data_IF_507621473435
#
_entry.id   IF_507621473435
#
_cell.length_a   1.000
_cell.length_b   1.000
_cell.length_c   1.000
_cell.angle_alpha   90.00
_cell.angle_beta   90.00
_cell.angle_gamma   90.00
#
_symmetry.space_group_name_H-M   'P 1'
#
loop_
_entity.id
_entity.type
_entity.pdbx_description
1 polymer ?
#
# COMPACT_ATOMS: atom_id res chain seq x y z
N UNK A 1 12.39 -4.68 -15.85
CA UNK A 1 12.77 -5.58 -14.82
C UNK A 1 14.06 -6.06 -15.14
N UNK A 2 15.19 -5.21 -14.26
CA UNK A 2 16.62 -6.32 -13.80
C UNK A 2 16.16 -7.10 -12.77
N UNK A 3 15.93 -8.63 -13.20
CA UNK A 3 16.11 -9.77 -12.75
C UNK A 3 17.94 -9.72 -12.64
N UNK A 4 18.34 -10.09 -11.02
CA UNK A 4 19.64 -10.57 -10.78
C UNK A 4 19.29 -12.25 -11.06
N UNK A 5 20.66 -12.39 -11.42
CA UNK A 5 20.91 -14.01 -11.99
C UNK A 5 19.69 -14.75 -12.35
N UNK A 6 18.21 -13.96 -13.39
CA UNK A 6 17.48 -15.02 -13.88
C UNK A 6 16.72 -15.44 -12.34
N UNK A 7 16.47 -15.25 -11.56
CA UNK A 7 15.68 -15.74 -9.88
C UNK A 7 14.19 -15.02 -10.07
N UNK A 8 13.41 -15.23 -10.78
CA UNK A 8 12.11 -14.04 -10.02
C UNK A 8 11.65 -13.40 -9.32
N UNK A 9 12.38 -14.53 -8.08
CA UNK A 9 12.24 -14.47 -6.59
C UNK A 9 13.38 -13.38 -5.89
N UNK A 10 14.26 -12.74 -6.73
CA UNK A 10 15.17 -12.04 -6.18
C UNK A 10 15.37 -10.60 -6.82
N UNK A 11 14.48 -9.87 -5.95
CA UNK A 11 13.50 -8.39 -6.44
C UNK A 11 14.46 -7.48 -5.66
N UNK A 12 14.78 -6.24 -5.87
CA UNK A 12 14.63 -5.15 -4.62
C UNK A 12 13.78 -4.82 -3.65
N UNK A 13 12.63 -4.47 -4.50
CA UNK A 13 11.04 -3.39 -4.42
C UNK A 13 10.25 -4.44 -4.00
N UNK A 14 10.00 -5.59 -4.26
CA UNK A 14 9.16 -6.58 -4.09
C UNK A 14 8.21 -6.45 -5.49
N UNK A 15 8.66 -5.61 -6.35
CA UNK A 15 7.89 -5.92 -8.01
C UNK A 15 7.74 -7.04 -8.50
N UNK A 16 7.43 -8.40 -7.85
CA UNK A 16 6.86 -9.17 -8.35
C UNK A 16 5.71 -9.46 -9.49
N UNK A 17 6.22 -9.81 -10.62
CA UNK A 17 5.40 -9.73 -11.57
C UNK A 17 3.97 -10.51 -11.36
N UNK A 18 4.24 -12.00 -10.71
CA UNK A 18 3.25 -13.02 -10.31
C UNK A 18 2.88 -12.46 -9.24
N UNK A 19 2.47 -11.99 -8.33
CA UNK A 19 2.66 -11.97 -6.79
C UNK A 19 1.59 -12.21 -6.47
N UNK A 20 0.33 -12.31 -7.36
CA UNK A 20 -0.98 -12.43 -7.32
C UNK A 20 -1.43 -13.59 -7.53
N UNK A 21 -0.44 -14.40 -7.81
CA UNK A 21 0.09 -15.95 -8.02
C UNK A 21 -0.42 -16.53 -6.42
N UNK A 22 0.37 -16.08 -6.10
CA UNK A 22 0.72 -16.65 -4.46
C UNK A 22 -0.10 -15.87 -3.31
N UNK A 23 -0.35 -14.85 -3.51
CA UNK A 23 -1.02 -13.82 -2.52
C UNK A 23 -2.60 -13.60 -3.84
N UNK A 24 -3.35 -14.63 -3.33
CA UNK A 24 -4.89 -14.30 -4.05
C UNK A 24 -5.41 -12.65 -3.24
N UNK A 25 -5.65 -11.79 -4.25
CA UNK A 25 -6.21 -10.82 -4.03
C UNK A 25 -7.47 -11.00 -3.26
N UNK A 26 -8.43 -11.58 -3.76
CA UNK A 26 -10.16 -11.97 -3.85
C UNK A 26 -9.74 -12.72 -2.09
N UNK A 27 -8.76 -13.06 -1.90
CA UNK A 27 -8.85 -13.53 -0.50
C UNK A 27 -8.55 -12.90 0.53
N UNK A 28 -7.72 -11.91 0.14
CA UNK A 28 -7.56 -10.41 0.89
C UNK A 28 -8.56 -9.71 0.90
N UNK A 29 -9.37 -9.49 0.32
CA UNK A 29 -10.27 -8.88 -0.01
C UNK A 29 -11.45 -9.00 1.14
N UNK A 30 -11.58 -10.34 1.32
CA UNK A 30 -12.41 -10.98 2.28
C UNK A 30 -12.08 -10.97 3.92
N UNK A 31 -11.11 -9.82 3.85
CA UNK A 31 -10.42 -9.80 5.67
C UNK A 31 -10.89 -8.18 5.68
N UNK A 32 -11.47 -7.21 4.58
CA UNK A 32 -11.63 -5.80 4.90
C UNK A 32 -13.47 -5.74 5.36
N UNK A 33 -13.31 -5.27 6.53
CA UNK A 33 -14.96 -5.00 7.13
C UNK A 33 -15.41 -4.15 5.80
N UNK A 34 -16.89 -3.94 6.46
CA UNK A 34 -17.37 -3.15 4.73
C UNK A 34 -17.80 -1.88 5.70
N UNK A 35 -17.63 -1.39 7.29
CA UNK A 35 -18.31 -1.08 8.17
C UNK A 35 -17.20 0.18 8.47
N UNK A 36 -16.21 0.45 8.00
CA UNK A 36 -15.18 0.73 8.30
C UNK A 36 -14.60 2.31 7.75
N UNK A 37 -15.34 2.20 6.49
CA UNK A 37 -14.69 3.00 5.35
C UNK A 37 -15.33 4.36 5.07
N UNK A 38 -16.35 4.51 6.36
CA UNK A 38 -17.24 6.32 5.75
C UNK A 38 -16.81 6.80 7.23
N UNK A 39 -16.07 7.83 7.18
CA UNK A 39 -15.56 8.93 7.83
C UNK A 39 -17.13 9.65 8.82
N UNK A 40 -16.70 10.23 9.79
CA UNK A 40 -17.49 10.95 10.59
C UNK A 40 -17.65 12.34 9.89
N UNK A 41 -17.25 12.62 8.74
CA UNK A 41 -17.34 13.97 7.94
C UNK A 41 -18.85 13.98 6.90
N UNK A 42 -19.40 15.32 6.99
CA UNK A 42 -20.26 15.92 6.17
C UNK A 42 -19.63 16.15 4.96
N UNK A 43 -19.35 15.43 4.22
CA UNK A 43 -18.88 15.88 3.13
C UNK A 43 -20.38 15.92 1.93
N UNK A 44 -20.00 16.93 1.15
CA UNK A 44 -21.07 17.81 0.55
C UNK A 44 -21.37 16.43 -0.69
N UNK A 45 -23.11 16.56 -1.23
CA UNK A 45 -23.22 15.45 -2.19
C UNK A 45 -22.54 15.56 -3.22
N UNK A 46 -22.34 14.32 -4.26
CA UNK A 46 -21.37 14.56 -5.43
C UNK A 46 -20.08 14.86 -5.06
N UNK A 47 -19.33 14.85 -3.93
CA UNK A 47 -18.08 15.30 -3.64
C UNK A 47 -17.17 13.54 -3.93
N UNK A 48 -15.75 13.46 -5.09
CA UNK A 48 -15.57 12.13 -5.03
C UNK A 48 -15.30 11.57 -3.87
N UNK A 49 -15.07 9.91 -3.64
CA UNK A 49 -13.99 9.15 -3.08
C UNK A 49 -13.30 8.88 -3.08
N UNK A 50 -11.87 9.67 -2.56
CA UNK A 50 -10.64 9.31 -3.47
C UNK A 50 -9.85 8.30 -2.85
N UNK A 51 -9.04 7.25 -3.25
CA UNK A 51 -8.13 6.36 -2.39
C UNK A 51 -6.94 6.12 -3.30
N UNK A 52 -5.85 6.00 -2.42
CA UNK A 52 -4.98 6.47 -2.63
C UNK A 52 -4.31 4.18 -2.24
N UNK A 53 -3.41 3.86 -4.11
CA UNK A 53 -3.28 2.58 -3.29
C UNK A 53 -1.67 2.13 -3.34
N UNK A 54 -0.76 2.38 -2.55
CA UNK A 54 0.91 2.24 -2.75
C UNK A 54 0.96 0.81 -3.04
N UNK A 55 1.84 0.53 -3.92
CA UNK A 55 2.56 -0.45 -4.27
C UNK A 55 1.64 -1.44 -5.40
N UNK A 56 0.28 -0.76 -6.25
CA UNK A 56 -0.59 -1.84 -6.76
C UNK A 56 -0.21 -2.60 -7.70
N UNK A 57 1.02 -2.77 -8.15
CA UNK A 57 1.66 -3.52 -8.81
C UNK A 57 1.19 -3.68 -9.79
N UNK A 58 0.52 -4.91 -10.93
CA UNK A 58 -0.06 -4.54 -11.69
C UNK A 58 -1.65 -4.51 -12.05
N UNK A 59 -2.12 -3.91 -10.35
CA UNK A 59 -3.64 -3.69 -10.74
C UNK A 59 -4.81 -4.54 -10.04
N UNK A 60 -4.42 -5.84 -9.72
CA UNK A 60 -5.29 -6.79 -9.61
C UNK A 60 -6.29 -6.66 -8.40
N UNK A 61 -5.42 -6.20 -6.98
CA UNK A 61 -5.92 -5.69 -6.47
C UNK A 61 -6.85 -4.41 -5.78
N UNK A 62 -5.85 -3.35 -6.44
CA UNK A 62 -6.75 -2.09 -6.61
C UNK A 62 -8.34 -2.08 -7.56
N UNK A 63 -8.48 -2.84 -8.45
CA UNK A 63 -9.35 -3.41 -9.34
C UNK A 63 -10.59 -4.04 -8.17
N UNK A 64 -9.93 -4.83 -8.11
CA UNK A 64 -10.88 -5.42 -6.49
C UNK A 64 -11.50 -4.40 -5.02
N UNK A 65 -10.35 -3.65 -5.02
CA UNK A 65 -10.84 -2.72 -4.19
C UNK A 65 -11.65 -1.84 -4.52
N UNK A 66 -11.49 -1.20 -5.96
CA UNK A 66 -12.76 -0.37 -6.68
C UNK A 66 -14.24 -1.02 -6.49
N UNK A 67 -14.43 -2.19 -6.80
CA UNK A 67 -15.15 -3.19 -6.46
C UNK A 67 -16.26 -3.08 -5.51
N UNK A 68 -15.68 -3.19 -4.49
CA UNK A 68 -15.52 -3.57 -3.14
C UNK A 68 -15.63 -2.53 -2.59
N UNK A 69 -15.69 -1.49 -2.53
CA UNK A 69 -15.83 0.08 -2.09
C UNK A 69 -16.91 0.92 -2.83
N UNK A 70 -17.30 0.68 -4.10
CA UNK A 70 -18.43 0.89 -4.76
C UNK A 70 -19.52 0.32 -4.16
N UNK A 71 -19.54 -1.08 -3.92
CA UNK A 71 -20.29 -1.53 -2.81
C UNK A 71 -21.08 -0.91 -1.57
N UNK A 72 -19.66 -1.10 -0.90
CA UNK A 72 -20.18 -0.63 0.41
C UNK A 72 -20.05 1.12 0.81
N UNK A 73 -19.70 1.73 -0.07
CA UNK A 73 -19.84 3.23 -0.47
C UNK A 73 -20.07 3.81 -1.38
N UNK A 74 -19.85 3.31 -2.81
CA UNK A 74 -20.36 4.33 -3.70
C UNK A 74 -21.74 4.14 -3.75
N UNK A 75 -22.18 2.95 -4.08
CA UNK A 75 -24.16 2.37 -4.14
C UNK A 75 -24.12 3.33 -2.95
N UNK A 76 -23.82 2.92 -2.02
CA UNK A 76 -24.75 2.79 -0.39
C UNK A 76 -25.23 4.28 0.44
N UNK A 77 -23.61 5.25 -0.40
CA UNK A 77 -23.76 6.80 0.10
C UNK A 77 -23.79 7.66 -1.00
N UNK A 78 -24.01 7.15 -2.72
CA UNK A 78 -24.02 7.95 -3.40
C UNK A 78 -22.49 8.52 -3.60
N UNK A 79 -21.66 8.01 -3.53
CA UNK A 79 -19.89 8.75 -3.90
C UNK A 79 -19.67 8.06 -4.69
N UNK A 80 -18.85 9.20 -6.03
CA UNK A 80 -17.70 8.33 -7.11
C UNK A 80 -16.49 8.18 -6.12
N UNK A 81 -16.02 6.71 -6.48
CA UNK A 81 -15.07 6.13 -6.21
C UNK A 81 -13.87 6.74 -7.21
N UNK A 82 -12.84 7.31 -6.69
CA UNK A 82 -12.02 7.40 -7.39
C UNK A 82 -10.42 7.05 -7.12
N UNK A 83 -9.99 5.76 -7.73
CA UNK A 83 -8.54 5.42 -7.03
C UNK A 83 -7.23 5.35 -7.88
N UNK A 84 -6.42 6.27 -7.48
CA UNK A 84 -5.03 6.55 -7.56
C UNK A 84 -4.23 5.09 -7.18
N UNK A 85 -3.63 4.03 -8.04
CA UNK A 85 -2.97 3.16 -7.86
C UNK A 85 -1.18 3.76 -8.56
N UNK A 86 -0.41 3.68 -7.46
CA UNK A 86 1.33 4.07 -7.33
C UNK A 86 1.88 2.43 -7.65
N UNK A 87 2.94 2.52 -8.52
CA UNK A 87 4.36 1.59 -8.08
C UNK A 87 5.33 2.11 -8.80
N UNK A 88 6.53 1.41 -8.39
CA UNK A 88 8.05 2.04 -8.80
C UNK A 88 8.17 1.05 -9.76
N UNK A 89 7.72 0.25 -10.33
CA UNK A 89 7.98 -0.68 -11.78
C UNK A 89 6.87 0.03 -12.69
N UNK A 90 7.75 0.68 -13.77
CA UNK A 90 6.86 1.28 -14.94
C UNK A 90 6.29 0.53 -15.85
N UNK A 91 6.98 -0.93 -15.90
CA UNK A 91 6.59 -2.10 -16.67
C UNK A 91 5.10 -3.03 -15.52
N UNK A 92 5.16 -2.95 -14.82
CA UNK A 92 3.56 -3.17 -14.01
C UNK A 92 3.15 -1.92 -14.04
N UNK A 93 3.12 -0.41 -13.90
CA UNK A 93 2.38 0.20 -14.17
C UNK A 93 1.62 0.34 -15.44
N UNK A 94 2.55 0.03 -16.25
CA UNK A 94 2.14 -0.26 -17.96
C UNK A 94 0.81 -1.58 -18.17
N UNK A 95 1.16 -3.06 -17.38
CA UNK A 95 0.15 -3.88 -17.20
C UNK A 95 -0.79 -2.96 -16.90
N UNK A 96 -0.88 -2.85 -15.11
CA UNK A 96 -1.81 -2.15 -14.87
C UNK A 96 -2.91 -1.43 -15.72
N UNK A 97 -2.33 -0.79 -16.58
CA UNK A 97 -2.84 0.47 -17.65
C UNK A 97 -3.78 -0.38 -18.27
N UNK A 98 -2.99 -1.41 -19.26
CA UNK A 98 -3.03 -1.70 -20.03
C UNK A 98 -4.84 -2.64 -19.87
N UNK A 99 -4.27 -3.38 -18.43
CA UNK A 99 -5.35 -4.49 -18.38
C UNK A 99 -6.60 -3.65 -17.04
N UNK A 100 -6.62 -2.85 -17.42
CA UNK A 100 -7.59 -1.54 -16.54
C UNK A 100 -9.30 -1.33 -17.03
N UNK A 101 -10.11 -2.46 -15.82
CA UNK A 101 -11.04 -2.53 -16.64
C UNK A 101 -12.08 -1.32 -16.13
N UNK A 102 -11.84 -0.24 -15.59
CA UNK A 102 -12.35 1.05 -14.78
C UNK A 102 -11.66 2.17 -15.08
N UNK A 103 -11.32 2.79 -16.25
CA UNK A 103 -10.61 3.49 -16.84
C UNK A 103 -10.80 5.33 -16.01
N UNK A 104 -11.94 5.04 -16.07
CA UNK A 104 -12.87 6.24 -15.26
C UNK A 104 -13.00 6.46 -14.10
N UNK A 105 -12.37 5.23 -13.18
CA UNK A 105 -12.26 5.69 -11.89
C UNK A 105 -10.86 4.99 -11.09
N UNK A 106 -10.69 4.46 -11.86
CA UNK A 106 -9.04 4.03 -11.60
C UNK A 106 -7.97 4.20 -12.50
N UNK A 107 -7.30 4.97 -11.94
CA UNK A 107 -5.78 5.38 -12.77
C UNK A 107 -4.41 4.82 -11.91
N UNK A 108 -3.31 4.65 -13.11
CA UNK A 108 -2.31 3.95 -11.92
C UNK A 108 -1.01 5.26 -12.71
N UNK A 109 -0.37 5.13 -11.82
CA UNK A 109 1.37 6.34 -11.99
C UNK A 109 2.46 5.63 -11.79
N UNK A 110 3.20 5.70 -12.66
CA UNK A 110 4.15 5.12 -12.09
C UNK A 110 5.14 6.51 -11.70
N UNK A 111 5.94 5.78 -10.28
CA UNK A 111 6.57 7.04 -9.42
C UNK A 111 7.01 6.10 -8.08
N UNK A 112 8.08 6.66 -7.91
CA UNK A 112 9.20 6.49 -6.60
C UNK A 112 8.26 7.02 -5.37
N UNK A 113 7.51 6.15 -4.11
CA UNK A 113 6.77 6.92 -3.08
C UNK A 113 7.96 7.65 -2.18
N UNK A 114 8.96 7.26 -1.93
CA UNK A 114 10.17 7.77 -1.51
C UNK A 114 10.98 8.93 -2.07
N UNK A 115 10.70 8.91 -3.44
CA UNK A 115 11.52 10.50 -3.98
C UNK A 115 10.34 11.59 -4.03
N UNK A 116 10.86 12.40 -3.23
CA UNK A 116 9.84 13.55 -3.11
C UNK A 116 9.51 14.36 -4.58
N UNK A 117 10.71 14.36 -5.52
CA UNK A 117 9.91 15.07 -6.46
C UNK A 117 9.09 14.45 -7.16
N UNK A 118 9.15 13.11 -7.51
CA UNK A 118 8.27 11.83 -8.10
C UNK A 118 7.09 11.58 -6.92
N UNK A 119 7.14 11.71 -5.93
CA UNK A 119 5.77 12.08 -5.42
C UNK A 119 4.61 12.85 -5.08
N UNK A 120 5.40 14.09 -5.70
CA UNK A 120 4.62 15.69 -5.81
C UNK A 120 3.55 15.27 -6.79
N UNK A 121 3.31 14.11 -7.70
CA UNK A 121 2.44 13.49 -8.73
C UNK A 121 1.03 13.20 -7.73
N UNK A 122 1.34 12.92 -6.49
CA UNK A 122 -0.26 12.27 -5.81
C UNK A 122 -0.52 14.00 -4.88
N UNK A 123 0.26 14.73 -4.80
CA UNK A 123 -0.58 15.89 -4.47
C UNK A 123 -1.22 16.72 -6.06
N UNK A 124 -0.54 16.49 -7.08
CA UNK A 124 -1.15 17.12 -8.29
C UNK A 124 -2.57 16.24 -8.64
N UNK A 125 -2.33 15.32 -8.35
CA UNK A 125 -3.90 14.14 -8.13
C UNK A 125 -4.95 14.94 -7.70
N UNK A 126 -4.65 14.97 -6.23
CA UNK A 126 -5.14 15.44 -4.76
C UNK A 126 -5.61 17.13 -5.71
N UNK A 127 -5.08 17.89 -5.97
CA UNK A 127 -5.28 19.33 -6.26
C UNK A 127 -6.18 19.46 -7.70
N UNK A 128 -6.36 18.40 -8.14
CA UNK A 128 -7.10 17.85 -9.42
C UNK A 128 -8.85 18.20 -8.81
N UNK A 129 -9.01 17.26 -8.04
CA UNK A 129 -9.56 17.34 -7.07
C UNK A 129 -10.52 18.26 -5.58
N UNK A 130 -9.38 19.43 -5.73
CA UNK A 130 -9.33 20.74 -4.72
C UNK A 130 -9.46 20.07 -3.41
N UNK A 131 -8.73 18.68 -3.17
CA UNK A 131 -8.47 18.02 -1.63
C UNK A 131 -6.84 18.04 -1.53
N UNK A 132 -6.57 17.61 0.18
CA UNK A 132 -5.54 17.77 0.53
C UNK A 132 -4.86 16.63 0.88
N UNK A 133 -6.16 15.48 0.79
CA UNK A 133 -5.85 14.22 1.44
C UNK A 133 -6.88 13.62 0.81
N UNK A 134 -6.65 12.47 1.22
CA UNK A 134 -7.37 11.11 0.37
C UNK A 134 -8.30 10.55 1.58
N UNK A 135 -9.30 10.53 0.98
CA UNK A 135 -10.49 9.39 1.98
C UNK A 135 -9.55 8.46 2.72
N UNK A 136 -8.89 7.63 1.81
CA UNK A 136 -7.82 6.61 2.16
C UNK A 136 -6.74 6.40 1.09
N UNK A 137 -5.66 6.10 2.30
CA UNK A 137 -4.46 5.23 1.75
C UNK A 137 -4.37 3.91 2.11
N UNK A 138 -3.99 3.32 1.07
CA UNK A 138 -3.69 1.92 1.13
C UNK A 138 -2.19 1.03 1.34
N UNK A 139 -1.82 0.83 1.89
CA UNK A 139 -0.42 -0.25 2.14
C UNK A 139 -0.40 -1.34 2.10
N UNK A 140 -0.85 -2.16 1.31
CA UNK A 140 -0.88 -3.39 1.27
C UNK A 140 0.15 -4.44 0.81
N UNK A 141 1.49 -4.53 1.84
CA UNK A 141 2.84 -5.45 2.07
C UNK A 141 3.27 -4.67 1.37
N UNK A 142 3.66 -3.25 1.88
CA UNK A 142 4.79 -2.69 1.19
C UNK A 142 6.00 -2.37 1.72
N UNK A 143 5.57 -2.23 3.19
CA UNK A 143 5.93 -1.80 4.61
C UNK A 143 7.58 -2.73 4.80
N UNK A 144 7.55 -3.60 4.69
CA UNK A 144 8.97 -4.68 4.58
C UNK A 144 9.88 -4.47 3.21
N UNK A 145 9.74 -3.75 2.10
CA UNK A 145 10.04 -3.35 0.78
C UNK A 145 11.13 -1.67 1.42
N UNK A 146 9.81 -0.48 2.08
CA UNK A 146 10.68 0.15 2.42
C UNK A 146 11.72 0.05 3.40
N UNK A 147 11.41 -1.04 4.52
CA UNK A 147 11.88 -1.03 5.62
C UNK A 147 13.51 -1.77 5.29
N UNK A 148 13.66 -2.43 4.08
CA UNK A 148 14.57 -3.41 3.37
C UNK A 148 15.66 -2.11 2.84
N UNK A 149 14.70 -1.28 1.83
CA UNK A 149 16.03 -0.39 0.92
C UNK A 149 15.63 1.04 1.57
N UNK A 150 15.05 1.54 2.38
CA UNK A 150 15.73 2.98 3.65
C UNK A 150 15.70 2.72 4.88
N UNK A 151 15.65 1.95 5.64
CA UNK A 151 16.17 1.62 7.18
C UNK A 151 14.80 1.94 7.99
N UNK A 152 15.08 2.43 9.01
CA UNK A 152 14.28 2.32 10.00
C UNK A 152 13.39 3.98 9.67
N UNK A 153 14.39 4.68 9.52
CA UNK A 153 14.22 6.20 9.00
C UNK A 153 13.52 6.35 7.99
N UNK A 154 13.49 5.81 6.85
CA UNK A 154 12.94 5.41 5.67
C UNK A 154 11.51 4.56 6.31
N UNK A 155 10.99 3.71 6.97
CA UNK A 155 9.93 2.92 7.02
C UNK A 155 9.33 4.23 7.76
N UNK A 156 10.13 4.81 9.15
CA UNK A 156 8.81 6.04 9.59
C UNK A 156 8.83 7.27 8.72
N UNK A 157 9.69 7.83 8.09
CA UNK A 157 9.29 8.70 6.72
C UNK A 157 8.60 8.04 6.30
N UNK A 158 8.12 6.88 5.72
CA UNK A 158 7.15 7.01 4.98
C UNK A 158 5.43 6.24 5.37
N UNK A 159 5.59 6.11 6.61
CA UNK A 159 4.27 6.11 7.34
C UNK A 159 3.29 7.81 7.83
N UNK A 160 4.92 8.40 8.24
CA UNK A 160 4.77 9.63 8.21
C UNK A 160 4.07 10.49 6.97
N UNK A 161 4.12 10.21 6.03
CA UNK A 161 4.11 10.79 4.55
C UNK A 161 2.35 10.04 4.43
N UNK A 162 1.81 8.66 4.60
CA UNK A 162 1.18 7.99 4.58
C UNK A 162 0.34 8.94 5.51
N UNK A 163 0.16 9.15 6.46
CA UNK A 163 -0.69 9.74 7.55
C UNK A 163 -0.79 10.77 6.98
N UNK A 164 0.13 11.89 6.85
CA UNK A 164 -0.18 13.44 6.16
C UNK A 164 -1.24 13.44 4.85
N UNK A 165 -1.05 12.22 4.02
CA UNK A 165 -2.02 12.02 3.04
C UNK A 165 -3.38 11.49 3.28
N UNK A 166 -3.70 10.81 4.21
CA UNK A 166 -4.69 9.73 4.94
C UNK A 166 -5.64 10.72 5.88
N UNK A 167 -7.06 9.97 5.53
CA UNK A 167 -8.05 10.30 6.56
C UNK A 167 -7.84 9.13 7.21
N UNK A 168 -8.37 7.76 6.12
CA UNK A 168 -8.00 6.72 6.83
C UNK A 168 -6.79 5.67 6.13
N UNK A 169 -6.11 5.41 7.02
CA UNK A 169 -4.85 4.45 7.00
C UNK A 169 -5.28 3.38 7.22
N UNK A 170 -4.94 2.78 6.04
CA UNK A 170 -5.07 1.06 6.06
C UNK A 170 -3.33 0.27 5.14
N UNK A 171 -2.96 -0.12 6.85
CA UNK A 171 -1.68 -1.16 6.45
C UNK A 171 -1.88 -2.32 6.74
N UNK A 172 -1.16 -3.47 6.06
CA UNK A 172 -0.43 -4.61 5.64
C UNK A 172 0.67 -5.06 5.86
N UNK A 173 1.45 -5.14 7.43
CA UNK A 173 2.67 -5.17 7.61
C UNK A 173 3.41 -6.60 7.66
N UNK A 174 4.13 -6.90 6.68
CA UNK A 174 4.74 -8.04 6.48
C UNK A 174 5.58 -8.24 7.92
N UNK A 175 5.17 -9.50 8.55
CA UNK A 175 6.43 -10.51 9.72
C UNK A 175 7.26 -10.31 9.33
N UNK A 176 8.38 -10.60 10.20
CA UNK A 176 10.02 -10.56 10.06
C UNK A 176 10.72 -12.03 9.15
N UNK A 177 9.58 -13.05 9.40
CA UNK A 177 9.62 -13.78 8.61
C UNK A 177 10.17 -13.78 7.14
N UNK A 178 9.30 -12.91 6.67
CA UNK A 178 9.28 -12.45 4.86
C UNK A 178 10.73 -11.55 4.29
N UNK A 179 11.02 -10.64 6.11
CA UNK A 179 12.46 -9.94 5.74
C UNK A 179 13.37 -11.08 5.21
N UNK A 180 13.25 -12.26 6.38
CA UNK A 180 14.35 -13.25 6.45
C UNK A 180 14.38 -13.87 4.88
N UNK A 181 13.10 -14.34 4.50
CA UNK A 181 12.74 -14.63 2.90
C UNK A 181 13.27 -14.01 1.94
N UNK A 182 13.17 -12.85 2.41
CA UNK A 182 13.88 -11.72 0.23
C UNK A 182 15.50 -11.64 0.62
N UNK A 183 15.77 -11.48 1.53
CA UNK A 183 17.43 -11.67 2.30
C UNK A 183 17.97 -13.10 1.71
N UNK A 184 17.60 -14.34 2.21
CA UNK A 184 18.05 -15.24 1.39
C UNK A 184 18.08 -15.41 0.08
N UNK A 185 16.92 -15.00 -0.71
CA UNK A 185 16.68 -14.49 -2.07
C UNK A 185 17.78 -13.85 -2.80
N UNK A 186 18.00 -12.37 -2.20
CA UNK A 186 18.90 -11.49 -2.65
C UNK A 186 20.47 -12.47 -2.65
N UNK A 187 20.40 -13.08 -1.38
CA UNK A 187 21.94 -13.68 -1.33
C UNK A 187 22.49 -14.80 -2.59
N UNK A 188 21.33 -15.59 -2.69
CA UNK A 188 21.56 -16.74 -3.21
C UNK A 188 21.69 -16.02 -4.84
N UNK A 189 21.17 -14.66 -5.29
CA UNK A 189 21.21 -13.99 -6.41
C UNK A 189 22.35 -13.32 -6.30
N UNK A 190 23.53 -13.26 -5.31
CA UNK A 190 24.84 -12.64 -5.41
C UNK A 190 25.39 -10.96 -4.54
N UNK A 191 23.47 -11.18 -4.12
CA UNK A 191 23.27 -9.48 -3.84
C UNK A 191 22.79 -9.66 -2.25
N UNK A 192 22.33 -7.56 -1.76
CA UNK A 192 21.89 -7.81 -0.08
C UNK A 192 21.45 -6.76 0.08
N UNK A 193 20.59 -6.55 0.88
CA UNK A 193 19.96 -4.89 1.55
C UNK A 193 20.76 -4.64 2.31
N UNK A 194 22.08 -3.40 1.73
CA UNK A 194 22.86 -2.82 2.39
C UNK A 194 22.31 -2.60 4.06
N UNK A 195 21.03 -2.13 4.28
CA UNK A 195 20.86 -1.64 5.22
C UNK A 195 20.67 -2.58 6.65
N UNK A 196 19.91 -3.73 6.06
CA UNK A 196 19.29 -4.75 6.58
C UNK A 196 20.18 -5.23 8.03
N UNK A 197 21.59 -4.88 7.77
CA UNK A 197 22.43 -5.35 9.40
C UNK A 197 21.96 -3.85 10.66
N UNK A 198 21.90 -2.51 10.17
CA UNK A 198 22.07 -1.44 10.84
C UNK A 198 20.50 -1.37 11.20
N UNK A 199 19.26 -2.53 10.91
CA UNK A 199 17.63 -2.14 11.02
C UNK A 199 17.76 -2.22 13.13
N UNK A 200 16.64 -1.85 13.60
CA UNK A 200 16.58 -1.75 14.96
C UNK A 200 14.91 -2.38 15.10
N UNK A 201 14.12 -2.19 13.93
CA UNK A 201 12.52 -2.65 13.98
C UNK A 201 12.99 -3.81 13.61
N UNK A 202 13.27 -5.14 14.29
CA UNK A 202 13.18 -6.39 13.86
C UNK A 202 12.24 -7.16 14.30
N UNK A 203 12.61 -7.60 15.20
CA UNK A 203 11.66 -9.26 15.10
C UNK A 203 9.93 -9.26 15.80
N UNK A 204 10.28 -7.65 16.59
CA UNK A 204 9.07 -7.02 16.75
C UNK A 204 7.89 -6.31 15.28
N UNK A 205 8.49 -6.22 14.25
CA UNK A 205 8.31 -5.13 13.60
C UNK A 205 6.65 -4.57 12.93
N UNK A 206 6.02 -5.34 13.35
CA UNK A 206 4.37 -5.01 13.53
C UNK A 206 4.10 -4.33 14.35
N UNK A 207 4.40 -4.95 15.65
CA UNK A 207 4.51 -3.80 16.65
C UNK A 207 5.27 -2.37 17.01
N UNK A 208 6.29 -2.24 16.28
CA UNK A 208 6.98 -1.32 16.59
C UNK A 208 6.32 -0.02 15.15
N UNK A 209 5.74 -0.39 14.28
CA UNK A 209 4.70 0.09 13.26
C UNK A 209 3.87 0.51 13.93
N UNK A 210 2.98 -0.58 14.86
CA UNK A 210 1.47 0.20 15.29
C UNK A 210 2.30 1.17 16.57
N UNK A 211 3.05 0.94 17.02
CA UNK A 211 3.31 1.58 18.82
C UNK A 211 3.85 3.30 18.01
N UNK A 212 4.59 3.12 16.52
CA UNK A 212 4.31 4.00 16.31
C UNK A 212 3.66 5.41 15.40
N UNK A 213 2.75 4.44 14.84
CA UNK A 213 1.24 5.23 14.13
C UNK A 213 0.24 5.50 15.49
N UNK A 214 0.33 5.08 16.60
CA UNK A 214 -0.49 4.99 17.74
C UNK A 214 0.04 6.41 18.36
N UNK A 215 1.33 6.31 19.13
CA UNK A 215 1.71 7.18 20.16
C UNK A 215 2.83 8.28 19.29
N UNK A 216 3.61 7.93 18.29
CA UNK A 216 4.09 8.88 17.73
C UNK A 216 3.73 9.94 16.93
N UNK A 217 2.63 9.26 15.85
CA UNK A 217 1.66 9.59 14.77
C UNK A 217 0.14 10.32 15.50
N UNK A 218 0.01 9.62 16.37
CA UNK A 218 -1.54 10.09 17.06
C UNK A 218 -2.36 9.36 16.21
N UNK A 219 -2.27 8.73 15.75
CA UNK A 219 -3.01 7.54 14.89
C UNK A 219 -3.79 6.92 15.89
N UNK A 220 -5.18 7.04 15.74
CA UNK A 220 -6.42 5.47 16.36
C UNK A 220 -6.54 4.60 15.81
N UNK A 221 -6.29 3.19 16.08
CA UNK A 221 -6.61 2.35 15.72
C UNK A 221 -8.10 1.63 15.56
N UNK A 222 -8.42 2.01 14.35
CA UNK A 222 -10.12 1.70 14.46
C UNK A 222 -10.48 0.29 14.64
N UNK A 223 -9.35 -0.43 13.41
CA UNK A 223 -10.13 -2.12 13.22
C UNK A 223 -8.76 -2.88 12.84
N UNK A 224 -9.20 -3.83 13.30
CA UNK A 224 -7.34 -5.06 12.95
C UNK A 224 -8.39 -6.50 12.38
N UNK A 225 -8.03 -6.92 11.20
CA UNK A 225 -8.46 -8.39 10.78
C UNK A 225 -7.93 -9.55 11.44
N UNK A 226 -8.37 -10.64 11.60
CA UNK A 226 -7.91 -12.00 11.75
C UNK A 226 -6.50 -12.18 11.22
N UNK A 227 -5.47 -12.67 11.79
CA UNK A 227 -4.48 -13.06 11.03
C UNK A 227 -4.81 -14.13 10.60
N UNK A 228 -4.25 -13.91 9.37
CA UNK A 228 -4.12 -14.92 7.96
C UNK A 228 -3.42 -15.93 8.47
N UNK A 229 -3.39 -17.10 7.35
CA UNK A 229 -2.71 -18.58 7.52
C UNK A 229 -0.95 -18.06 8.15
N UNK A 230 -0.79 -16.78 7.01
CA UNK A 230 0.53 -16.48 6.74
C UNK A 230 0.85 -15.39 7.90
N UNK A 231 -0.22 -15.18 9.11
CA UNK A 231 0.48 -14.49 10.37
C UNK A 231 0.54 -12.84 10.00
N UNK A 232 -0.11 -12.46 8.84
CA UNK A 232 -0.49 -10.91 8.40
C UNK A 232 -1.84 -10.79 8.73
N UNK A 233 -1.63 -9.17 9.22
CA UNK A 233 -2.92 -8.48 9.36
C UNK A 233 -3.08 -7.20 8.65
N UNK A 234 -3.87 -7.03 8.91
CA UNK A 234 -4.50 -5.80 7.89
C UNK A 234 -5.22 -4.70 9.00
N UNK A 235 -4.58 -3.66 9.56
CA UNK A 235 -4.81 -2.75 10.48
C UNK A 235 -5.03 -1.25 9.98
N UNK A 236 -6.46 -0.74 10.42
CA UNK A 236 -7.12 0.68 9.68
C UNK A 236 -6.55 1.61 10.76
N UNK A 237 -6.58 2.31 10.45
CA UNK A 237 -5.67 3.88 11.52
C UNK A 237 -6.60 4.99 10.80
N UNK A 238 -6.91 5.94 11.98
CA UNK A 238 -7.66 6.86 11.78
C UNK A 238 -7.06 8.00 12.58
#
# INVERSE_FOLDING_TARGET
MEYRNNDPGAVQYGNFINYYDFNNAGQRLNLLPRDVWIGTDNRQPGEPYLVLDIGCNAGNLTQLLYTFLNECVGTTHERNIQILGVDIDSDLVKRAKTGNAFPSNVSYEHLDVMDSNESSKINEYLHKWNRKTFDVVCSFSVTMWIHLNHGDDGLQLFLEKLCDLAELLVVEPQPWKCYRTALRRMKKAGDEFPLYKALQWCTNVEECIQVFLESSLGRKKVFECLPTRWQRRICFYR
#
